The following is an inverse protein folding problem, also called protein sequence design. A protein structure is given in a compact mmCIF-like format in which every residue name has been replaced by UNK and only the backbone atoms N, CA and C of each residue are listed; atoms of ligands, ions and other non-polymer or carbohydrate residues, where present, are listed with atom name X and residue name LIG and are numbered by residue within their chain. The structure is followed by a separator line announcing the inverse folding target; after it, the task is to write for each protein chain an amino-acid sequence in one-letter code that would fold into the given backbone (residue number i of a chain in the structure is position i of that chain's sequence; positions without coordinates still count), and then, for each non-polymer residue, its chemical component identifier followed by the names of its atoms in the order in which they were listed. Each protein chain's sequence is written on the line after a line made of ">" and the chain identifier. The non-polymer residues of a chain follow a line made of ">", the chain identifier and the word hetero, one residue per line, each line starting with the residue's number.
data_IF_649088365998
#
_entry.id   IF_649088365998
#
_cell.length_a   1.000
_cell.length_b   1.000
_cell.length_c   1.000
_cell.angle_alpha   90.00
_cell.angle_beta   90.00
_cell.angle_gamma   90.00
#
_symmetry.space_group_name_H-M   'P 1'
#
loop_
_entity.id
_entity.type
_entity.pdbx_description
1 polymer ?
#
# COMPACT_ATOMS: atom_id res chain seq x y z
N UNK A 1 -14.82 4.32 1.60
CA UNK A 1 -15.31 2.69 1.54
C UNK A 1 -14.71 1.94 2.66
N UNK A 2 -14.97 1.37 3.23
CA UNK A 2 -13.77 0.22 4.28
C UNK A 2 -15.21 -0.86 4.28
N UNK A 3 -14.79 -1.97 3.12
CA UNK A 3 -15.53 -2.62 2.73
C UNK A 3 -14.30 -3.90 3.67
N UNK A 4 -13.71 -3.81 4.61
CA UNK A 4 -12.25 -4.24 5.17
C UNK A 4 -11.51 -5.07 4.66
N UNK A 5 -11.28 -5.12 3.17
CA UNK A 5 -10.28 -5.99 2.47
C UNK A 5 -8.87 -4.48 2.78
N UNK A 6 -9.52 -3.20 2.51
CA UNK A 6 -8.03 -2.11 2.88
C UNK A 6 -8.37 -1.71 4.05
N UNK A 7 -6.91 -0.92 4.60
CA UNK A 7 -7.10 -0.22 5.93
C UNK A 7 -6.42 1.08 5.14
N UNK A 8 -6.99 2.07 5.41
CA UNK A 8 -6.54 3.48 5.12
C UNK A 8 -4.85 3.58 6.36
N UNK A 9 -4.42 4.25 5.92
CA UNK A 9 -3.22 4.38 6.90
C UNK A 9 -3.29 6.02 6.78
N UNK A 10 -3.69 6.67 5.60
CA UNK A 10 -3.37 8.02 5.62
C UNK A 10 -3.75 8.60 4.75
N UNK A 11 -4.50 10.02 4.72
CA UNK A 11 -4.60 11.08 3.20
C UNK A 11 -3.82 12.20 3.54
N UNK A 12 -3.52 12.58 2.42
CA UNK A 12 -3.29 13.99 2.20
C UNK A 12 -4.30 15.18 0.88
N UNK A 13 -4.89 15.50 1.26
CA UNK A 13 -5.77 16.31 0.19
C UNK A 13 -5.74 17.62 0.31
N UNK A 14 -5.79 18.29 -0.65
CA UNK A 14 -5.61 19.90 -0.72
C UNK A 14 -7.16 20.48 -0.90
N UNK A 15 -6.99 21.45 0.04
CA UNK A 15 -8.09 22.43 0.51
C UNK A 15 -8.01 23.14 -0.10
N UNK A 16 -8.57 24.52 0.38
CA UNK A 16 -9.04 25.68 0.38
C UNK A 16 -7.19 27.22 1.42
N UNK A 17 -7.14 26.12 2.30
CA UNK A 17 -5.86 26.28 2.91
C UNK A 17 -4.53 25.75 2.83
N UNK A 18 -4.69 25.02 1.73
CA UNK A 18 -3.28 24.16 1.36
C UNK A 18 -3.72 22.73 1.33
N UNK A 19 -2.59 22.22 2.28
CA UNK A 19 -2.63 20.49 2.40
C UNK A 19 -2.68 20.08 3.61
N UNK A 20 -3.94 19.34 3.51
CA UNK A 20 -4.90 18.90 4.89
C UNK A 20 -3.50 17.47 5.12
N UNK A 21 -3.47 16.85 6.39
CA UNK A 21 -3.19 15.53 6.62
C UNK A 21 -4.06 15.06 7.48
N UNK A 22 -4.57 13.41 6.86
CA UNK A 22 -5.13 12.90 8.30
C UNK A 22 -5.17 11.79 8.16
N UNK A 23 -5.37 10.49 9.62
CA UNK A 23 -4.96 9.40 9.85
C UNK A 23 -5.69 8.18 9.04
N UNK A 24 -5.56 7.01 9.67
CA UNK A 24 -6.21 6.01 9.62
C UNK A 24 -7.82 5.94 9.57
N UNK A 25 -7.89 7.08 10.59
CA UNK A 25 -9.06 7.07 11.11
C UNK A 25 -10.45 8.45 10.41
N UNK A 26 -9.25 8.92 9.86
CA UNK A 26 -9.65 10.19 8.99
C UNK A 26 -9.51 11.67 10.17
N UNK A 27 -8.89 11.35 11.27
CA UNK A 27 -8.84 12.18 12.04
C UNK A 27 -7.30 13.43 11.35
N UNK A 28 -7.67 14.77 11.80
CA UNK A 28 -7.08 15.50 10.80
C UNK A 28 -5.65 15.65 12.37
N UNK A 29 -4.62 15.57 11.04
CA UNK A 29 -2.94 15.71 12.35
C UNK A 29 -2.37 16.75 11.69
N UNK A 30 -1.33 17.28 12.86
CA UNK A 30 -0.65 18.73 12.18
C UNK A 30 0.11 18.19 10.47
N UNK A 31 0.21 19.74 10.02
CA UNK A 31 0.76 18.98 8.56
C UNK A 31 2.45 18.53 9.23
N UNK A 32 2.86 17.70 8.37
CA UNK A 32 4.56 17.19 8.45
C UNK A 32 5.60 18.80 8.27
N UNK A 33 6.66 18.56 9.19
CA UNK A 33 7.36 19.36 9.52
C UNK A 33 8.99 18.72 8.57
N UNK A 34 10.15 19.91 8.99
CA UNK A 34 11.47 19.30 8.39
C UNK A 34 12.12 18.18 9.23
N UNK A 35 11.31 17.99 11.05
CA UNK A 35 11.59 17.05 11.34
C UNK A 35 10.76 15.63 11.77
N UNK A 36 9.59 15.75 11.39
CA UNK A 36 8.64 15.21 11.61
C UNK A 36 7.38 14.70 10.51
N UNK A 37 6.99 13.56 10.11
CA UNK A 37 6.53 14.06 8.68
C UNK A 37 5.16 12.52 9.17
N UNK A 38 5.80 11.25 9.91
CA UNK A 38 5.13 10.79 10.90
C UNK A 38 4.67 10.74 12.48
N UNK A 39 3.38 11.72 12.68
CA UNK A 39 3.34 11.89 14.04
C UNK A 39 3.20 10.39 15.00
N UNK A 40 4.19 10.18 15.91
CA UNK A 40 3.75 9.49 17.01
C UNK A 40 2.17 8.78 17.27
N UNK A 41 1.36 9.86 17.13
CA UNK A 41 0.04 9.26 17.35
C UNK A 41 -0.99 8.52 16.00
N UNK A 42 -0.17 9.34 14.73
CA UNK A 42 -0.13 8.20 13.35
C UNK A 42 -0.02 6.75 13.53
N UNK A 43 1.35 6.74 14.03
CA UNK A 43 1.81 5.08 14.06
C UNK A 43 1.09 4.33 15.18
N UNK A 44 0.77 4.74 16.28
CA UNK A 44 0.04 4.71 17.61
C UNK A 44 -1.34 3.89 17.04
N UNK A 45 -1.72 4.60 16.26
CA UNK A 45 -3.47 4.51 16.04
C UNK A 45 -3.12 3.72 14.66
N UNK A 46 -2.25 3.63 13.83
CA UNK A 46 -2.19 2.86 12.49
C UNK A 46 -2.51 1.12 13.04
N UNK A 47 -0.90 0.66 14.31
CA UNK A 47 -0.48 -0.59 14.86
C UNK A 47 -1.72 -0.81 15.45
N UNK A 48 -2.53 -0.07 16.18
CA UNK A 48 -3.82 -0.45 16.65
C UNK A 48 -5.15 -0.58 16.15
N UNK A 49 -5.07 -0.21 15.12
CA UNK A 49 -5.84 -0.65 13.72
C UNK A 49 -6.24 -1.83 13.14
N UNK A 50 -4.53 -2.07 12.33
CA UNK A 50 -4.14 -2.96 12.39
C UNK A 50 -4.38 -4.49 13.05
N UNK A 51 -3.78 -4.47 14.41
CA UNK A 51 -4.20 -5.66 14.96
C UNK A 51 -5.36 -5.67 15.29
N UNK A 52 -6.19 -4.97 15.29
CA UNK A 52 -7.59 -6.10 14.84
C UNK A 52 -7.79 -6.82 13.61
N UNK A 53 -6.96 -6.75 12.65
CA UNK A 53 -7.43 -7.04 11.57
C UNK A 53 -6.26 -8.46 10.65
N UNK A 54 -5.03 -7.71 11.37
CA UNK A 54 -3.92 -8.36 10.99
C UNK A 54 -3.08 -9.18 12.28
N UNK A 55 -3.11 -10.55 12.14
CA UNK A 55 -2.97 -11.53 13.65
C UNK A 55 -1.36 -11.48 13.66
N UNK A 56 -0.62 -11.26 12.77
CA UNK A 56 0.84 -11.47 12.66
C UNK A 56 1.84 -10.29 11.95
N UNK A 57 2.29 -9.68 13.05
CA UNK A 57 3.58 -8.71 12.45
C UNK A 57 4.26 -8.77 11.27
N UNK A 58 4.33 -10.08 11.24
CA UNK A 58 5.09 -10.52 9.88
C UNK A 58 4.37 -10.83 8.87
N UNK A 59 3.36 -10.75 8.87
CA UNK A 59 2.65 -11.10 7.66
C UNK A 59 3.06 -9.90 6.43
N UNK A 60 3.17 -10.42 5.22
CA UNK A 60 3.35 -9.32 4.03
C UNK A 60 2.23 -8.29 3.59
N UNK A 61 2.61 -7.58 3.53
CA UNK A 61 1.37 -6.61 2.87
C UNK A 61 1.56 -5.98 1.64
N UNK A 62 0.66 -5.37 1.04
CA UNK A 62 0.60 -5.03 -0.31
C UNK A 62 0.03 -3.56 0.20
N UNK A 63 0.93 -2.24 -0.72
CA UNK A 63 0.25 -1.21 -0.56
C UNK A 63 0.39 -0.60 -2.02
N UNK A 64 -1.35 0.44 -1.88
CA UNK A 64 -1.51 1.10 -2.81
C UNK A 64 -1.43 2.50 -2.72
N UNK A 65 -1.65 3.60 -3.22
CA UNK A 65 -1.76 4.85 -3.05
C UNK A 65 -2.51 4.89 -4.30
N UNK A 66 -3.87 5.76 -4.01
CA UNK A 66 -5.09 5.68 -3.76
C UNK A 66 -4.90 7.46 -4.60
N UNK A 67 -4.81 8.04 -6.12
CA UNK A 67 -4.79 9.07 -6.27
C UNK A 67 -6.43 9.48 -6.75
N UNK A 68 -6.48 11.30 -6.60
CA UNK A 68 -7.93 11.42 -7.05
C UNK A 68 -7.51 12.46 -7.95
N UNK A 69 -7.71 13.11 -9.02
CA UNK A 69 -7.61 14.37 -9.73
C UNK A 69 -9.35 15.40 -9.27
N UNK A 70 -8.68 16.66 -9.72
CA UNK A 70 -9.86 17.69 -9.92
C UNK A 70 -10.96 17.36 -10.71
N UNK A 71 -10.85 16.59 -12.12
CA UNK A 71 -12.02 16.22 -12.65
C UNK A 71 -12.52 14.79 -12.65
N UNK A 72 -11.77 14.51 -10.95
CA UNK A 72 -12.66 13.21 -10.92
C UNK A 72 -11.98 11.82 -10.66
N UNK A 73 -11.31 12.05 -11.58
CA UNK A 73 -10.12 10.53 -12.19
C UNK A 73 -9.75 10.06 -11.18
N UNK A 74 -9.50 8.48 -11.06
CA UNK A 74 -8.84 7.87 -9.82
C UNK A 74 -7.60 7.22 -10.69
N UNK A 75 -6.70 6.99 -9.68
CA UNK A 75 -5.55 6.26 -10.28
C UNK A 75 -4.92 5.73 -9.26
N UNK A 76 -4.82 4.21 -8.97
CA UNK A 76 -4.53 3.49 -7.88
C UNK A 76 -2.61 2.69 -8.33
N UNK A 77 -1.82 3.00 -7.89
CA UNK A 77 -0.57 2.73 -7.98
C UNK A 77 -0.20 1.86 -6.98
N UNK A 78 0.38 0.56 -7.18
CA UNK A 78 1.36 0.09 -5.92
C UNK A 78 2.71 0.77 -5.93
N UNK A 79 2.65 0.72 -4.62
CA UNK A 79 3.72 1.74 -3.50
C UNK A 79 4.98 0.30 -3.01
N UNK A 80 4.33 0.06 -2.54
CA UNK A 80 5.48 -1.35 -2.19
C UNK A 80 4.84 -2.65 -1.52
N UNK A 81 5.78 -3.41 -0.98
CA UNK A 81 5.42 -4.26 -0.48
C UNK A 81 6.35 -4.57 0.99
N UNK A 82 5.93 -4.48 1.93
CA UNK A 82 6.59 -5.38 3.32
C UNK A 82 6.31 -6.44 4.24
N UNK A 83 7.67 -6.51 4.61
CA UNK A 83 7.66 -8.19 5.45
C UNK A 83 7.42 -7.07 7.22
N UNK A 84 7.57 -5.57 7.15
CA UNK A 84 8.26 -5.52 8.65
C UNK A 84 7.07 -3.99 8.46
N UNK A 85 6.36 -3.90 9.85
CA UNK A 85 5.44 -2.82 10.14
C UNK A 85 6.55 -1.48 10.67
N UNK A 86 7.46 -2.14 11.39
CA UNK A 86 8.23 -0.71 11.90
C UNK A 86 9.43 -0.64 10.97
N UNK A 87 9.98 -0.81 9.88
CA UNK A 87 10.54 -0.50 9.10
C UNK A 87 9.72 0.77 7.84
N UNK A 88 8.22 -0.06 7.77
CA UNK A 88 7.63 0.53 6.34
C UNK A 88 7.17 2.31 7.57
N UNK A 89 6.82 2.11 8.67
CA UNK A 89 6.21 3.71 8.97
C UNK A 89 7.48 4.58 9.13
N UNK A 90 8.36 3.59 9.78
CA UNK A 90 9.57 4.75 10.07
C UNK A 90 10.62 5.12 8.91
N UNK A 91 10.65 4.56 7.78
CA UNK A 91 11.40 4.19 6.50
C UNK A 91 10.60 4.95 5.24
N UNK A 92 9.73 3.98 5.19
CA UNK A 92 9.33 3.36 3.69
C UNK A 92 8.20 4.85 3.40
N UNK A 93 7.16 4.86 3.90
CA UNK A 93 6.14 5.68 3.90
C UNK A 93 6.28 7.40 4.57
N UNK A 94 7.56 7.17 5.62
CA UNK A 94 8.02 8.63 5.97
C UNK A 94 9.08 9.07 4.69
N UNK A 95 9.58 8.49 3.65
CA UNK A 95 10.62 9.02 2.90
C UNK A 95 9.25 9.44 2.15
N UNK A 96 8.49 8.53 1.13
CA UNK A 96 7.54 8.92 0.17
C UNK A 96 6.56 9.91 0.99
N UNK A 97 6.15 10.17 1.92
CA UNK A 97 5.11 11.66 2.55
C UNK A 97 5.97 12.72 2.25
N UNK A 98 7.64 12.50 2.73
CA UNK A 98 8.86 13.75 2.56
C UNK A 98 8.71 14.11 1.27
N UNK A 99 8.88 13.21 0.32
CA UNK A 99 9.42 13.80 -0.98
C UNK A 99 7.80 13.94 -1.56
N UNK A 100 6.65 13.91 -1.04
CA UNK A 100 5.64 14.83 -1.46
C UNK A 100 5.74 16.16 -1.18
N UNK A 101 5.91 16.31 0.36
CA UNK A 101 6.22 17.08 0.77
C UNK A 101 7.14 18.65 0.20
N UNK A 102 8.52 18.25 0.01
CA UNK A 102 9.58 18.67 -0.44
C UNK A 102 9.47 18.99 -2.35
N UNK A 103 8.30 18.02 -2.84
CA UNK A 103 8.51 18.47 -4.39
C UNK A 103 9.46 17.73 -4.98
N UNK A 104 10.52 16.94 -4.35
CA UNK A 104 11.31 15.68 -4.94
C UNK A 104 11.09 14.67 -5.29
N UNK A 105 11.34 14.33 -6.26
CA UNK A 105 11.51 12.24 -6.67
C UNK A 105 10.05 11.96 -6.95
N UNK A 106 9.90 10.59 -7.14
CA UNK A 106 8.45 10.38 -7.69
C UNK A 106 6.96 11.08 -7.02
N UNK A 107 6.89 11.29 -5.69
CA UNK A 107 5.80 11.29 -5.01
C UNK A 107 5.19 12.92 -5.09
N UNK A 108 6.67 13.94 -5.26
CA UNK A 108 6.42 15.31 -5.59
C UNK A 108 5.46 15.75 -6.90
N UNK A 109 6.12 14.91 -7.89
CA UNK A 109 5.30 14.92 -9.33
C UNK A 109 3.67 14.86 -9.33
N UNK A 110 3.61 13.95 -7.95
CA UNK A 110 1.79 13.77 -7.57
C UNK A 110 1.27 14.92 -7.26
N UNK A 111 1.63 16.09 -6.91
CA UNK A 111 0.90 17.10 -6.56
C UNK A 111 0.70 18.27 -7.44
N UNK A 112 0.96 17.58 -8.99
CA UNK A 112 0.64 18.38 -10.02
C UNK A 112 -0.82 18.05 -10.73
N UNK A 113 -0.55 16.46 -10.45
CA UNK A 113 -1.80 15.57 -10.86
C UNK A 113 -2.95 15.29 -10.21
N UNK A 114 -3.17 15.30 -8.85
CA UNK A 114 -3.84 15.09 -7.86
C UNK A 114 -4.51 15.83 -6.50
N UNK A 115 -5.33 15.75 -6.26
CA UNK A 115 -5.66 16.78 -5.09
C UNK A 115 -6.40 15.78 -3.65
N UNK A 116 -5.78 14.86 -3.72
CA UNK A 116 -6.20 13.84 -2.94
C UNK A 116 -5.65 12.72 -3.32
N UNK A 117 -4.73 12.09 -2.27
CA UNK A 117 -3.98 10.96 -2.18
C UNK A 117 -4.01 10.23 -0.97
N UNK A 118 -4.37 8.78 -1.14
CA UNK A 118 -4.72 8.02 0.08
C UNK A 118 -3.72 6.70 -0.19
N UNK A 119 -3.42 6.19 1.06
CA UNK A 119 -2.38 5.65 1.35
C UNK A 119 -3.36 3.95 1.85
N UNK A 120 -2.99 3.00 1.47
CA UNK A 120 -3.78 2.00 2.18
C UNK A 120 -2.78 0.55 2.07
N UNK A 121 -2.97 0.11 3.09
CA UNK A 121 -2.89 -1.38 3.37
C UNK A 121 -3.66 -2.46 3.02
N UNK A 122 -3.53 -3.40 1.93
CA UNK A 122 -4.62 -4.60 1.72
C UNK A 122 -4.49 -5.66 2.64
N UNK A 123 -5.37 -5.99 3.34
CA UNK A 123 -5.34 -7.33 3.98
C UNK A 123 -5.22 -8.62 2.93
N UNK A 124 -4.16 -8.81 2.64
CA UNK A 124 -3.69 -10.24 1.64
C UNK A 124 -4.27 -10.99 2.27
N UNK A 125 -4.40 -11.87 3.48
CA UNK A 125 -4.92 -12.79 4.06
C UNK A 125 -6.73 -12.57 3.80
N UNK A 126 -7.03 -11.70 4.07
CA UNK A 126 -8.58 -11.50 3.84
C UNK A 126 -8.95 -11.67 2.47
N UNK A 127 -7.91 -11.79 1.33
CA UNK A 127 -8.43 -11.40 -0.49
C UNK A 127 -8.10 -12.87 -0.57
N UNK A 128 -7.19 -13.32 -0.12
CA UNK A 128 -7.04 -15.13 -0.26
C UNK A 128 -8.20 -15.75 0.00
N UNK A 129 -8.18 -15.63 1.01
CA UNK A 129 -9.53 -16.38 1.98
C UNK A 129 -10.91 -16.01 1.42
N UNK A 130 -11.19 -15.00 0.30
CA UNK A 130 -12.22 -14.88 -0.15
C UNK A 130 -12.32 -15.17 -1.87
N UNK A 131 -11.00 -15.37 -2.12
CA UNK A 131 -10.60 -15.77 -3.53
C UNK A 131 -10.95 -17.16 -3.59
N UNK A 132 -11.37 -17.64 -4.24
CA UNK A 132 -11.65 -19.38 -4.35
C UNK A 132 -10.60 -19.82 -4.99
N UNK A 133 -9.99 -19.33 -6.37
CA UNK A 133 -8.51 -19.27 -7.15
C UNK A 133 -7.57 -19.57 -6.11
N UNK A 134 -7.62 -18.83 -5.31
CA UNK A 134 -6.23 -18.78 -5.10
C UNK A 134 -6.17 -19.61 -3.44
N UNK A 135 -6.77 -20.42 -2.93
CA UNK A 135 -6.57 -21.29 -2.21
C UNK A 135 -5.70 -22.74 -3.15
N UNK A 136 -6.46 -22.43 -4.33
CA UNK A 136 -6.25 -23.85 -5.27
C UNK A 136 -4.71 -23.73 -5.99
N UNK A 137 -4.30 -22.58 -5.78
CA UNK A 137 -2.90 -21.99 -7.13
C UNK A 137 -2.21 -21.96 -5.89
N UNK A 138 -2.03 -21.61 -4.38
CA UNK A 138 -1.46 -21.17 -3.72
C UNK A 138 -1.51 -22.15 -2.53
N UNK A 139 -2.64 -22.97 -1.83
CA UNK A 139 -2.22 -23.84 -1.12
C UNK A 139 -2.10 -23.51 0.37
N UNK A 140 -1.82 -24.44 1.20
CA UNK A 140 -1.76 -24.17 2.86
C UNK A 140 -0.78 -23.61 2.94
N UNK A 141 -1.02 -22.87 3.97
CA UNK A 141 0.28 -22.01 4.99
C UNK A 141 1.16 -23.17 5.00
N UNK A 142 2.74 -23.47 5.33
CA UNK A 142 3.38 -24.33 5.66
C UNK A 142 3.47 -24.20 7.24
N UNK A 143 3.82 -25.32 8.24
CA UNK A 143 3.86 -24.98 9.58
C UNK A 143 5.17 -24.18 10.14
N UNK A 144 6.06 -24.73 9.33
CA UNK A 144 7.45 -24.11 9.06
C UNK A 144 7.64 -22.64 9.10
N UNK A 145 8.40 -21.84 10.19
CA UNK A 145 8.11 -20.41 10.63
C UNK A 145 8.97 -19.40 9.11
N UNK A 146 9.78 -20.11 8.24
CA UNK A 146 10.63 -19.81 7.40
C UNK A 146 9.62 -20.08 5.94
N UNK A 147 9.34 -21.53 6.05
CA UNK A 147 8.58 -21.40 4.81
C UNK A 147 7.19 -20.69 4.79
N UNK A 148 6.33 -20.19 5.76
CA UNK A 148 5.23 -19.37 6.30
C UNK A 148 5.82 -17.98 5.91
N UNK A 149 6.94 -17.64 6.06
CA UNK A 149 7.08 -16.30 5.91
C UNK A 149 7.06 -16.51 4.23
N UNK A 150 8.25 -17.50 3.55
CA UNK A 150 8.04 -17.24 2.02
C UNK A 150 6.66 -17.54 1.52
N UNK A 151 6.06 -18.18 2.06
CA UNK A 151 4.53 -18.46 1.43
C UNK A 151 3.92 -16.78 1.67
N UNK A 152 3.62 -15.86 2.86
CA UNK A 152 2.91 -14.63 2.89
C UNK A 152 3.42 -13.61 1.74
N UNK A 153 4.98 -14.13 1.43
CA UNK A 153 4.96 -12.86 0.12
C UNK A 153 4.49 -13.34 -1.61
N UNK A 154 4.46 -15.15 -1.54
CA UNK A 154 3.92 -15.38 -2.96
C UNK A 154 2.67 -14.84 -2.73
N UNK A 155 1.31 -14.73 -1.21
CA UNK A 155 0.35 -14.46 -1.44
C UNK A 155 0.25 -12.97 -1.93
N UNK A 156 1.03 -12.01 -1.14
CA UNK A 156 1.26 -10.72 -1.49
C UNK A 156 1.79 -10.71 -3.12
N UNK A 157 2.39 -11.34 -3.51
CA UNK A 157 2.54 -11.58 -5.32
C UNK A 157 1.38 -11.58 -5.93
N UNK A 158 0.37 -12.78 -5.17
CA UNK A 158 -0.75 -12.86 -6.22
C UNK A 158 -1.52 -11.57 -6.12
N UNK A 159 -1.72 -11.34 -4.70
CA UNK A 159 -2.67 -10.06 -4.69
C UNK A 159 -2.05 -8.88 -5.49
N UNK A 160 -1.25 -8.53 -5.66
CA UNK A 160 -0.15 -7.39 -7.06
C UNK A 160 -0.86 -8.18 -8.92
N UNK A 161 -1.20 -9.02 -8.39
CA UNK A 161 -1.52 -9.64 -10.16
C UNK A 161 -0.39 -10.22 -10.82
N UNK A 162 0.88 -10.38 -9.96
CA UNK A 162 2.16 -10.82 -10.29
C UNK A 162 2.17 -11.97 -10.83
N UNK A 163 1.20 -13.12 -10.15
CA UNK A 163 1.20 -14.21 -10.27
C UNK A 163 -0.12 -14.90 -11.41
N UNK A 164 -1.09 -13.31 -11.65
CA UNK A 164 -2.03 -13.82 -12.13
C UNK A 164 -2.11 -13.74 -13.74
N UNK A 165 -0.56 -12.96 -13.83
CA UNK A 165 -0.26 -12.59 -15.58
C UNK A 165 -0.14 -13.65 -16.67
N UNK A 166 0.49 -14.84 -15.81
CA UNK A 166 0.11 -16.07 -16.80
C UNK A 166 -1.41 -16.49 -17.39
N UNK A 167 -2.49 -15.59 -16.96
CA UNK A 167 -3.85 -16.07 -17.38
C UNK A 167 -4.50 -14.83 -18.27
N UNK A 168 -4.05 -14.01 -17.64
CA UNK A 168 -4.51 -12.04 -18.24
C UNK A 168 -3.73 -11.42 -18.06
N UNK A 169 -3.16 -10.68 -18.54
CA UNK A 169 -1.89 -9.67 -19.00
C UNK A 169 -2.78 -8.18 -18.26
N UNK A 170 -4.13 -8.24 -18.35
CA UNK A 170 -4.70 -6.78 -18.24
C UNK A 170 -4.66 -6.89 -16.12
N UNK A 171 -4.80 -8.17 -15.57
CA UNK A 171 -4.45 -8.30 -13.89
C UNK A 171 -2.83 -7.70 -13.53
N UNK A 172 -1.97 -7.54 -14.14
CA UNK A 172 -1.09 -6.81 -14.14
C UNK A 172 -1.29 -5.58 -13.61
N UNK A 173 -0.91 -5.27 -12.17
CA UNK A 173 -0.52 -4.15 -11.67
C UNK A 173 1.46 -4.08 -11.21
N UNK A 174 1.56 -3.09 -12.79
CA UNK A 174 3.18 -2.68 -12.90
C UNK A 174 3.57 -1.77 -11.53
N UNK A 175 4.04 -2.14 -10.97
CA UNK A 175 5.12 -1.07 -9.88
C UNK A 175 6.26 -1.30 -10.72
N UNK A 176 6.61 0.43 -9.63
CA UNK A 176 7.63 1.24 -10.62
C UNK A 176 9.03 -0.08 -10.12
N UNK A 177 9.17 -1.29 -8.80
CA UNK A 177 10.01 -1.92 -8.86
C UNK A 177 10.12 -3.02 -9.74
N UNK A 178 8.86 -3.50 -10.87
CA UNK A 178 9.26 -4.73 -11.70
C UNK A 178 9.96 -4.24 -12.51
N UNK A 179 10.26 -3.20 -12.85
CA UNK A 179 11.82 -2.54 -13.65
C UNK A 179 11.54 -3.24 -15.21
N UNK A 180 12.64 -4.19 -15.59
CA UNK A 180 12.57 -5.18 -16.61
C UNK A 180 11.62 -6.02 -16.99
N UNK A 181 11.06 -6.88 -16.18
CA UNK A 181 10.29 -7.40 -16.19
C UNK A 181 8.65 -7.81 -16.69
N UNK A 182 8.03 -6.18 -16.74
CA UNK A 182 6.95 -6.05 -17.09
C UNK A 182 6.61 -5.79 -18.58
N UNK A 183 8.57 -5.56 -19.11
CA UNK A 183 8.26 -5.06 -20.71
C UNK A 183 9.26 -6.46 -21.66
N UNK A 184 9.67 -7.00 -20.85
CA UNK A 184 9.79 -8.54 -21.38
C UNK A 184 8.74 -9.68 -22.10
N UNK A 185 7.50 -9.89 -20.85
CA UNK A 185 6.44 -10.14 -21.00
C UNK A 185 5.32 -9.50 -21.54
N UNK A 186 5.24 -8.35 -22.09
CA UNK A 186 4.64 -7.69 -22.89
C UNK A 186 4.78 -8.27 -24.63
N UNK A 187 6.00 -7.54 -24.42
CA UNK A 187 6.56 -8.48 -26.28
C UNK A 187 7.06 -9.70 -26.04
N UNK A 188 6.65 -10.71 -25.01
CA UNK A 188 6.19 -12.05 -25.55
C UNK A 188 5.11 -12.73 -25.17
#
# INVERSE_FOLDING_TARGET
>A
MNDGMYLRICAIRKNNNGWEFSDCNGESLKAPDEKSIFTSSMNKRYRKERKKYIVDENTACVWFLRGKADNGDITCIQVGRTKNLTNLLSNDIKEDIKSFYSGVGKYGKLKEKYNELVFYEVDVNRIIKEDKDAKKILGSKPKDKNLGLAYSVICAAYVEGKLSFEKEAELYCPSTLDGYYYAYFKEH
#
